data_IF_229479675973
#
_entry.id   IF_229479675973
#
_cell.length_a   1.000
_cell.length_b   1.000
_cell.length_c   1.000
_cell.angle_alpha   90.00
_cell.angle_beta   90.00
_cell.angle_gamma   90.00
#
_symmetry.space_group_name_H-M   'P 1'
#
loop_
_entity.id
_entity.type
_entity.pdbx_description
1 polymer ?
#
# COMPACT_ATOMS: atom_id res chain seq x y z
N UNK A 1 40.54 -20.78 -3.73
CA UNK A 1 39.60 -19.92 -3.54
C UNK A 1 38.61 -20.04 -5.04
N UNK A 2 37.64 -20.11 -5.17
CA UNK A 2 36.61 -19.85 -6.21
C UNK A 2 36.59 -18.41 -6.67
N UNK A 3 36.87 -17.62 -7.63
CA UNK A 3 36.64 -16.49 -8.11
C UNK A 3 35.02 -16.50 -8.84
N UNK A 4 33.64 -16.24 -7.66
CA UNK A 4 32.37 -16.00 -8.12
C UNK A 4 32.47 -14.85 -9.54
N UNK A 5 31.76 -15.17 -10.69
CA UNK A 5 31.21 -14.87 -11.53
C UNK A 5 30.44 -13.59 -11.09
N UNK A 6 30.94 -12.97 -12.35
CA UNK A 6 30.28 -11.28 -12.05
C UNK A 6 28.83 -11.29 -12.39
N UNK A 7 27.83 -10.89 -11.86
CA UNK A 7 26.34 -11.20 -12.10
C UNK A 7 26.46 -10.22 -13.78
N UNK A 8 25.65 -11.10 -14.30
CA UNK A 8 25.14 -10.53 -15.75
C UNK A 8 24.65 -9.70 -16.05
N UNK A 9 24.91 -8.38 -16.52
CA UNK A 9 24.72 -7.28 -17.13
C UNK A 9 22.79 -6.99 -16.99
N UNK A 10 22.35 -8.12 -17.50
CA UNK A 10 20.92 -7.68 -17.45
C UNK A 10 20.55 -7.90 -16.02
N UNK A 11 20.92 -8.63 -14.98
CA UNK A 11 20.34 -8.63 -13.54
C UNK A 11 20.78 -7.25 -12.96
N UNK A 12 21.77 -6.58 -13.36
CA UNK A 12 22.52 -5.57 -12.91
C UNK A 12 21.79 -4.22 -13.80
N UNK A 13 21.25 -4.58 -14.80
CA UNK A 13 20.31 -3.01 -14.71
C UNK A 13 19.08 -3.45 -14.16
N UNK A 14 18.45 -4.20 -14.30
CA UNK A 14 17.23 -4.74 -13.58
C UNK A 14 17.00 -4.12 -12.23
N UNK A 15 18.31 -4.09 -11.05
CA UNK A 15 18.71 -3.65 -10.06
C UNK A 15 18.42 -2.46 -9.93
N UNK A 16 19.17 -1.66 -10.74
CA UNK A 16 19.27 0.25 -11.01
C UNK A 16 17.80 0.31 -11.28
N UNK A 17 17.06 0.01 -12.01
CA UNK A 17 15.82 0.37 -12.55
C UNK A 17 14.99 -0.25 -11.13
N UNK A 18 14.73 -0.95 -10.39
CA UNK A 18 14.09 -1.03 -9.30
C UNK A 18 14.17 0.05 -7.99
N UNK A 19 16.14 0.22 -8.06
CA UNK A 19 16.51 1.27 -7.25
C UNK A 19 15.58 2.84 -7.30
N UNK A 20 16.05 2.92 -8.87
CA UNK A 20 14.96 4.39 -8.75
C UNK A 20 13.83 4.22 -8.99
N UNK A 21 12.97 3.22 -9.17
CA UNK A 21 11.65 2.94 -8.88
C UNK A 21 11.34 3.03 -7.20
N UNK A 22 11.81 2.65 -6.44
CA UNK A 22 11.76 2.82 -5.16
C UNK A 22 12.21 4.00 -4.35
N UNK A 23 13.19 4.82 -5.14
CA UNK A 23 13.77 6.16 -5.42
C UNK A 23 12.14 7.39 -5.54
N UNK A 24 11.12 7.14 -6.35
CA UNK A 24 10.31 7.72 -6.45
C UNK A 24 9.10 7.69 -5.06
N UNK A 25 9.21 6.84 -4.43
CA UNK A 25 8.46 7.04 -3.10
C UNK A 25 8.98 8.09 -2.01
N UNK A 26 10.19 8.39 -1.97
CA UNK A 26 10.87 9.50 -1.40
C UNK A 26 10.28 10.99 -2.11
N UNK A 27 10.03 11.06 -3.39
CA UNK A 27 9.61 12.21 -3.54
C UNK A 27 8.09 12.21 -3.72
N UNK A 28 7.43 11.16 -3.74
CA UNK A 28 6.14 11.38 -3.47
C UNK A 28 5.63 11.63 -2.16
N UNK A 29 5.99 10.84 -1.62
CA UNK A 29 5.56 10.91 0.42
C UNK A 29 5.60 12.72 0.63
N UNK A 30 7.43 12.82 0.41
CA UNK A 30 7.75 14.16 0.56
C UNK A 30 6.21 15.43 0.11
N UNK A 31 6.07 14.96 -1.04
CA UNK A 31 4.67 16.04 -1.72
C UNK A 31 3.33 15.92 -0.72
N UNK A 32 3.19 14.40 -0.39
CA UNK A 32 2.05 14.65 0.39
C UNK A 32 1.98 14.78 1.81
N UNK A 33 3.44 14.89 2.63
CA UNK A 33 3.98 16.01 3.65
C UNK A 33 3.55 17.01 3.30
N UNK A 34 3.73 17.73 2.19
CA UNK A 34 3.75 18.78 1.93
C UNK A 34 2.15 19.35 1.99
N UNK A 35 0.71 18.78 1.48
CA UNK A 35 -0.22 18.54 1.22
C UNK A 35 -0.71 18.74 3.00
N UNK A 36 -0.35 17.73 3.60
CA UNK A 36 -0.86 17.09 4.59
C UNK A 36 -0.39 18.65 6.03
N UNK A 37 0.64 18.94 5.94
CA UNK A 37 0.73 20.12 6.75
C UNK A 37 0.09 21.47 6.38
N UNK A 38 -0.40 21.96 4.89
CA UNK A 38 -0.70 23.02 4.69
C UNK A 38 -2.36 23.11 4.52
N UNK A 39 -2.92 21.62 3.72
CA UNK A 39 -4.10 21.74 3.77
C UNK A 39 -4.85 20.93 4.73
N UNK A 40 -4.36 20.41 5.26
CA UNK A 40 -5.12 19.77 6.94
C UNK A 40 -4.02 20.25 8.14
N UNK A 41 -4.37 21.46 8.37
CA UNK A 41 -3.48 21.87 9.80
C UNK A 41 -3.92 21.42 10.79
N UNK A 42 -5.53 21.32 10.77
CA UNK A 42 -6.29 20.46 12.16
C UNK A 42 -6.33 18.90 12.01
N UNK A 43 -5.76 18.25 11.39
CA UNK A 43 -5.94 16.85 11.12
C UNK A 43 -4.37 16.24 11.42
N UNK A 44 -4.27 15.13 12.23
CA UNK A 44 -3.33 14.18 12.61
C UNK A 44 -2.24 14.11 11.69
N UNK A 45 -1.41 14.56 11.48
CA UNK A 45 -0.25 13.90 10.49
C UNK A 45 0.88 13.07 10.60
N UNK A 46 0.54 11.94 9.74
CA UNK A 46 1.30 10.87 9.65
C UNK A 46 2.53 10.66 8.89
N UNK A 47 2.42 11.23 7.87
CA UNK A 47 3.51 11.01 6.96
C UNK A 47 4.70 12.31 7.52
N UNK A 48 4.66 12.99 8.58
CA UNK A 48 5.80 13.68 9.12
C UNK A 48 6.53 11.91 9.93
N UNK A 49 5.90 11.12 9.98
CA UNK A 49 6.83 9.40 10.48
C UNK A 49 7.75 9.30 9.86
N UNK A 50 7.73 9.52 8.29
CA UNK A 50 8.25 9.03 6.86
C UNK A 50 9.11 10.25 6.19
N UNK A 51 9.36 11.14 6.81
CA UNK A 51 10.07 12.61 6.06
C UNK A 51 10.65 13.20 7.36
N UNK A 52 11.44 13.00 7.55
CA UNK A 52 12.74 13.57 8.52
C UNK A 52 12.68 15.13 8.22
N UNK A 53 12.60 15.82 6.96
CA UNK A 53 12.81 17.11 6.75
C UNK A 53 11.57 17.61 5.71
N UNK A 54 10.02 18.62 6.88
CA UNK A 54 9.67 19.26 6.40
C UNK A 54 10.10 20.10 4.61
N UNK A 55 9.25 19.85 3.87
CA UNK A 55 10.08 20.69 2.07
C UNK A 55 8.47 20.95 1.63
N UNK A 56 8.15 22.61 1.70
CA UNK A 56 7.30 22.89 0.71
C UNK A 56 7.21 22.59 -0.26
N UNK A 57 6.15 22.09 -0.98
CA UNK A 57 6.21 21.98 -2.67
C UNK A 57 5.41 23.15 -3.00
N UNK A 58 5.78 23.63 -4.55
CA UNK A 58 4.73 24.96 -5.20
C UNK A 58 3.18 24.28 -4.77
N UNK A 59 3.02 26.08 -5.18
CA UNK A 59 1.04 25.77 -5.09
C UNK A 59 0.13 24.85 -5.73
N UNK A 60 1.08 24.39 -7.49
CA UNK A 60 0.82 23.90 -8.45
C UNK A 60 0.22 22.26 -8.34
N UNK A 61 1.58 21.64 -7.59
CA UNK A 61 1.96 20.39 -6.84
C UNK A 61 0.96 20.21 -5.83
N UNK A 62 0.91 21.25 -5.29
CA UNK A 62 0.04 20.60 -3.73
C UNK A 62 -1.14 21.06 -3.89
N UNK A 63 -2.09 21.21 -5.24
CA UNK A 63 -3.44 20.81 -6.11
C UNK A 63 -3.46 19.75 -6.07
N UNK A 64 -2.20 19.22 -7.25
CA UNK A 64 -2.09 17.76 -7.76
C UNK A 64 -2.40 16.64 -6.60
N UNK A 65 -1.35 16.51 -5.93
CA UNK A 65 -1.46 15.86 -4.34
C UNK A 65 -2.42 16.21 -3.58
N UNK A 66 -3.30 17.13 -3.25
CA UNK A 66 -4.43 16.92 -2.50
C UNK A 66 -5.74 16.51 -3.54
N UNK A 67 -5.34 17.10 -4.47
CA UNK A 67 -6.64 15.76 -5.41
C UNK A 67 -6.18 14.33 -5.42
N UNK A 68 -5.48 14.25 -5.69
CA UNK A 68 -4.43 12.59 -5.53
C UNK A 68 -5.09 11.99 -4.12
N UNK A 69 -4.67 12.47 -3.15
CA UNK A 69 -5.06 12.19 -1.83
C UNK A 69 -6.55 12.09 -1.59
N UNK A 70 -7.43 13.09 -2.05
CA UNK A 70 -8.57 12.94 -1.68
C UNK A 70 -9.24 12.13 -2.61
N UNK A 71 -8.80 11.48 -3.91
CA UNK A 71 -9.50 10.84 -4.42
C UNK A 71 -9.73 9.50 -3.68
N UNK A 72 -9.01 9.10 -3.60
CA UNK A 72 -8.26 7.81 -2.99
C UNK A 72 -8.98 7.83 -1.28
N UNK A 73 -8.92 8.78 -0.78
CA UNK A 73 -9.75 9.50 1.04
C UNK A 73 -10.72 9.16 0.64
N UNK A 74 -11.66 9.52 -0.57
CA UNK A 74 -13.35 9.37 -0.82
C UNK A 74 -13.46 8.00 -1.07
N UNK A 75 -12.80 7.28 -2.14
CA UNK A 75 -13.09 5.51 -2.33
C UNK A 75 -13.00 4.92 -1.16
N UNK A 76 -11.99 5.38 -0.44
CA UNK A 76 -11.72 4.15 0.50
C UNK A 76 -12.61 4.51 1.33
N UNK A 77 -13.12 5.50 1.56
CA UNK A 77 -14.05 6.25 3.05
C UNK A 77 -15.50 5.37 2.43
N UNK A 78 -15.89 5.62 1.19
CA UNK A 78 -17.17 4.88 0.66
C UNK A 78 -17.47 3.36 0.80
N UNK A 79 -15.82 2.77 1.10
CA UNK A 79 -15.61 1.36 1.06
C UNK A 79 -15.66 0.87 2.72
N UNK A 80 -14.96 1.67 3.34
CA UNK A 80 -15.01 1.30 4.91
C UNK A 80 -16.39 1.46 5.45
N UNK A 81 -17.27 2.77 4.66
CA UNK A 81 -18.64 2.98 5.73
C UNK A 81 -19.31 1.95 5.04
N UNK A 82 -19.45 1.73 3.56
CA UNK A 82 -20.71 1.05 2.96
C UNK A 82 -21.23 -0.04 4.11
N UNK A 83 -22.47 -0.66 4.40
CA UNK A 83 -22.80 -1.66 5.16
C UNK A 83 -22.79 -2.84 4.33
N UNK A 84 -22.14 -3.88 4.73
CA UNK A 84 -21.47 -5.17 4.34
C UNK A 84 -21.79 -5.97 5.44
N UNK A 85 -23.01 -6.38 6.00
CA UNK A 85 -22.97 -7.33 7.21
C UNK A 85 -22.24 -8.78 7.02
N UNK A 86 -21.65 -9.25 7.85
CA UNK A 86 -21.38 -10.81 7.66
C UNK A 86 -20.06 -10.96 6.71
N UNK A 87 -19.55 -9.77 6.41
CA UNK A 87 -18.27 -9.87 5.45
C UNK A 87 -17.02 -8.94 6.08
N UNK A 88 -16.16 -9.27 6.49
CA UNK A 88 -14.64 -8.98 6.40
C UNK A 88 -14.35 -7.85 5.39
N UNK A 89 -13.82 -6.58 5.89
CA UNK A 89 -13.65 -5.66 4.75
C UNK A 89 -12.36 -5.74 4.68
N UNK A 90 -11.32 -5.73 3.35
CA UNK A 90 -10.16 -5.57 3.08
C UNK A 90 -9.83 -4.46 2.13
N UNK A 91 -8.35 -3.65 2.67
CA UNK A 91 -8.12 -2.81 1.78
C UNK A 91 -6.41 -3.03 1.34
N UNK A 92 -6.44 -3.45 0.25
CA UNK A 92 -5.26 -4.10 -0.56
C UNK A 92 -4.40 -2.74 -1.16
N UNK A 93 -3.07 -1.90 -0.59
CA UNK A 93 -2.90 -1.52 -1.58
C UNK A 93 -1.14 -1.35 -2.28
N UNK A 94 -1.32 -1.91 -3.04
CA UNK A 94 -0.47 -2.58 -4.13
C UNK A 94 0.89 -1.22 -4.79
N UNK A 95 1.66 -1.42 -3.73
CA UNK A 95 3.44 -0.55 -4.40
C UNK A 95 2.52 0.91 -3.25
N UNK A 96 2.53 -0.29 -2.15
CA UNK A 96 2.12 1.17 -1.06
C UNK A 96 3.36 1.98 -0.36
N UNK A 97 4.46 1.79 -0.73
CA UNK A 97 5.55 2.65 0.08
C UNK A 97 5.62 2.88 1.14
N UNK A 98 5.80 4.15 1.39
CA UNK A 98 5.41 4.89 2.94
C UNK A 98 3.99 5.30 2.75
N UNK A 99 3.07 5.11 2.51
CA UNK A 99 1.63 5.99 2.36
C UNK A 99 1.11 5.32 3.49
N UNK A 100 0.57 6.53 4.38
CA UNK A 100 -0.03 6.19 5.54
C UNK A 100 -1.68 5.85 5.79
N UNK A 101 -2.19 5.51 4.54
CA UNK A 101 -4.08 5.30 4.24
C UNK A 101 -4.65 4.50 5.54
N UNK A 102 -3.65 3.51 6.34
CA UNK A 102 -4.55 2.53 7.12
C UNK A 102 -4.56 3.40 8.36
N UNK A 103 -3.78 4.30 8.84
CA UNK A 103 -3.45 5.31 10.08
C UNK A 103 -5.00 6.30 9.81
N UNK A 104 -4.61 7.00 8.17
CA UNK A 104 -5.37 8.03 8.12
C UNK A 104 -6.62 7.57 8.33
N UNK A 105 -7.35 6.23 7.61
CA UNK A 105 -8.49 6.22 7.46
C UNK A 105 -8.84 5.83 8.89
N UNK A 106 -8.31 5.08 9.81
CA UNK A 106 -8.64 4.75 11.11
C UNK A 106 -8.78 5.93 12.14
N UNK A 107 -8.06 6.45 11.77
CA UNK A 107 -8.48 8.40 12.80
C UNK A 107 -9.38 9.03 11.90
N UNK A 108 -9.71 9.05 10.57
CA UNK A 108 -10.73 9.87 9.88
C UNK A 108 -11.79 9.04 10.35
N UNK A 109 -12.16 8.04 10.09
CA UNK A 109 -13.31 6.94 10.32
C UNK A 109 -13.76 6.13 11.39
N UNK A 110 -12.84 5.82 12.51
CA UNK A 110 -12.47 5.16 13.47
C UNK A 110 -13.75 3.78 13.34
N UNK A 111 -15.04 3.82 14.14
CA UNK A 111 -15.63 2.59 13.96
C UNK A 111 -16.45 1.51 12.77
N UNK A 112 -16.15 2.82 11.81
CA UNK A 112 -16.38 2.56 10.77
C UNK A 112 -15.19 1.40 9.94
N UNK A 113 -13.78 2.00 10.44
CA UNK A 113 -13.02 0.77 9.94
C UNK A 113 -12.79 -0.46 11.14
N UNK A 114 -13.96 -0.29 12.12
CA UNK A 114 -13.61 -1.24 12.96
C UNK A 114 -13.51 -3.21 12.61
N UNK A 115 -13.98 -3.81 11.56
CA UNK A 115 -13.93 -4.33 10.79
C UNK A 115 -13.15 -4.47 9.57
N UNK A 116 -12.07 -3.75 9.25
CA UNK A 116 -11.72 -3.36 8.36
C UNK A 116 -9.80 -3.91 8.49
N UNK A 117 -9.43 -4.86 7.35
CA UNK A 117 -7.97 -4.94 7.75
C UNK A 117 -7.43 -3.73 6.25
N UNK A 118 -6.35 -3.34 6.86
CA UNK A 118 -5.12 -2.68 5.80
C UNK A 118 -4.35 -3.78 5.65
N UNK A 119 -3.98 -4.00 3.94
CA UNK A 119 -2.88 -5.53 4.10
C UNK A 119 -2.18 -3.84 3.41
N UNK A 120 -0.57 -3.65 3.06
CA UNK A 120 0.01 -3.10 2.49
C UNK A 120 1.20 -4.05 2.18
N UNK A 121 1.35 -3.75 0.75
CA UNK A 121 1.97 -4.71 -0.27
C UNK A 121 3.06 -3.70 -1.42
N UNK A 122 4.70 -4.20 -1.09
CA UNK A 122 5.90 -3.33 -1.38
C UNK A 122 6.76 -4.58 -1.71
N UNK A 123 7.78 -3.92 -2.28
CA UNK A 123 9.31 -4.79 -2.22
C UNK A 123 9.74 -4.99 -1.45
N UNK A 124 9.99 -6.15 -0.52
CA UNK A 124 10.84 -6.37 0.97
C UNK A 124 11.49 -5.78 1.05
N UNK A 125 12.43 -4.97 0.88
CA UNK A 125 12.97 -3.76 1.05
C UNK A 125 12.64 -2.53 1.97
N UNK A 126 11.75 -1.90 1.06
CA UNK A 126 10.82 -1.11 1.09
C UNK A 126 10.15 -1.01 2.33
N UNK A 127 9.29 -2.21 2.59
CA UNK A 127 8.70 -3.26 3.53
C UNK A 127 9.14 -3.12 5.15
N UNK A 128 10.65 -3.33 5.05
CA UNK A 128 11.31 -3.33 6.09
C UNK A 128 11.65 -2.25 6.61
N UNK A 129 11.96 -1.15 5.81
CA UNK A 129 12.16 0.12 5.79
C UNK A 129 10.29 0.48 6.75
N UNK A 130 9.78 0.73 6.17
CA UNK A 130 8.49 1.21 6.77
C UNK A 130 8.21 0.20 8.17
N UNK A 131 8.35 -0.78 8.19
CA UNK A 131 7.95 -1.77 9.60
C UNK A 131 9.23 -1.25 10.33
N UNK A 132 10.39 -0.70 10.16
CA UNK A 132 11.12 -0.43 11.37
C UNK A 132 10.52 0.75 12.01
N UNK A 133 10.23 2.35 11.09
CA UNK A 133 9.41 3.14 11.23
C UNK A 133 7.97 3.34 12.41
N UNK A 134 7.13 2.29 11.58
CA UNK A 134 6.02 1.48 12.12
C UNK A 134 6.29 1.29 13.55
N UNK A 135 6.82 0.07 13.61
CA UNK A 135 7.10 -0.74 14.91
C UNK A 135 8.10 0.90 16.52
N UNK A 136 8.97 1.70 15.52
CA UNK A 136 9.74 2.40 16.23
C UNK A 136 8.76 3.80 16.57
N UNK A 137 7.49 3.77 16.21
CA UNK A 137 6.55 5.39 16.41
C UNK A 137 5.59 4.81 16.88
N UNK A 138 5.36 5.40 18.32
CA UNK A 138 4.36 4.85 18.81
C UNK A 138 2.79 5.33 18.72
N UNK A 139 2.57 6.15 17.94
CA UNK A 139 1.60 6.71 17.07
C UNK A 139 1.20 5.89 16.07
N UNK A 140 2.23 5.43 15.30
CA UNK A 140 2.11 3.76 14.59
C UNK A 140 1.36 2.56 14.85
N UNK A 141 2.47 2.40 15.88
CA UNK A 141 2.43 1.19 16.95
C UNK A 141 0.75 0.54 17.52
N UNK A 142 -0.10 2.08 17.76
CA UNK A 142 -1.29 2.16 18.79
C UNK A 142 -2.43 1.24 17.46
N UNK A 143 -2.04 0.86 16.36
CA UNK A 143 -2.91 0.70 15.34
C UNK A 143 -2.77 -0.35 15.16
N UNK A 144 -1.69 -1.23 15.65
CA UNK A 144 -1.36 -2.95 16.06
C UNK A 144 -1.85 -3.91 16.62
N UNK A 145 -2.33 -3.02 17.94
CA UNK A 145 -2.62 -3.38 19.26
C UNK A 145 -1.51 -4.19 20.06
N UNK A 146 -2.03 -4.44 21.03
CA UNK A 146 -1.02 -5.23 21.78
C UNK A 146 0.09 -6.69 21.62
N UNK A 147 -0.64 -6.97 20.42
CA UNK A 147 0.16 -8.35 20.18
C UNK A 147 0.30 -8.71 18.73
N UNK A 148 0.88 -7.68 18.21
CA UNK A 148 1.45 -7.96 16.53
C UNK A 148 2.05 -9.34 16.38
N UNK A 149 1.83 -9.97 15.26
CA UNK A 149 3.05 -10.99 14.82
C UNK A 149 4.02 -10.33 13.72
N UNK A 150 5.32 -10.77 14.30
CA UNK A 150 6.12 -9.54 14.03
C UNK A 150 7.16 -10.57 13.31
N UNK A 151 7.34 -11.26 12.45
CA UNK A 151 8.32 -11.85 11.31
C UNK A 151 9.94 -11.66 12.23
N UNK A 152 10.38 -12.58 12.43
CA UNK A 152 11.86 -12.45 13.05
C UNK A 152 12.96 -12.63 11.29
N UNK A 153 12.47 -13.54 10.66
CA UNK A 153 13.01 -13.96 9.24
C UNK A 153 12.61 -12.77 8.48
N UNK A 154 13.69 -11.38 7.82
CA UNK A 154 13.76 -10.79 6.93
C UNK A 154 12.91 -11.28 5.58
N UNK A 155 13.32 -12.43 5.29
CA UNK A 155 12.92 -13.05 4.08
C UNK A 155 12.00 -13.36 4.13
N UNK A 156 10.83 -13.70 4.99
CA UNK A 156 9.58 -13.67 5.02
C UNK A 156 8.62 -12.89 4.40
N UNK A 157 7.49 -13.76 3.72
CA UNK A 157 6.74 -12.27 2.71
C UNK A 157 6.07 -11.50 3.96
N UNK A 158 5.28 -12.23 5.15
CA UNK A 158 4.45 -11.33 5.72
C UNK A 158 5.43 -11.18 6.94
N UNK A 159 5.74 -9.68 6.70
CA UNK A 159 6.61 -9.06 7.87
C UNK A 159 6.23 -8.53 9.05
N UNK A 160 5.05 -8.17 9.13
CA UNK A 160 4.24 -7.41 10.54
C UNK A 160 2.60 -7.96 10.20
N UNK A 161 1.95 -8.24 11.12
CA UNK A 161 0.31 -8.81 11.31
C UNK A 161 -0.07 -8.04 12.24
N UNK A 162 -1.52 -8.10 12.74
CA UNK A 162 -2.02 -7.25 13.30
C UNK A 162 -3.84 -8.27 12.72
N UNK A 163 -4.64 -7.26 13.70
CA UNK A 163 -6.13 -7.62 13.24
C UNK A 163 -6.51 -6.37 12.01
N UNK A 164 -5.79 -5.40 12.42
CA UNK A 164 -6.19 -4.36 11.47
C UNK A 164 -5.05 -3.90 10.70
N UNK A 165 -3.57 -4.51 10.65
CA UNK A 165 -2.85 -4.28 10.07
C UNK A 165 -2.02 -5.57 9.04
N UNK A 166 -1.51 -5.43 8.13
CA UNK A 166 -0.74 -6.23 7.76
C UNK A 166 0.65 -5.74 6.45
N UNK A 167 1.71 -6.16 7.00
CA UNK A 167 2.23 -6.07 5.46
C UNK A 167 3.08 -6.95 4.83
N UNK A 168 3.11 -7.05 3.46
CA UNK A 168 3.34 -8.13 2.79
C UNK A 168 4.80 -7.63 2.20
N UNK A 169 5.72 -8.17 2.30
CA UNK A 169 7.01 -7.73 1.26
C UNK A 169 7.21 -8.68 0.33
N UNK A 170 6.64 -7.96 -0.94
CA UNK A 170 6.19 -8.82 -2.43
C UNK A 170 6.89 -8.35 -3.51
N UNK A 171 7.21 -8.27 -4.94
CA UNK A 171 7.60 -8.15 -5.40
C UNK A 171 5.70 -8.40 -6.61
N UNK A 172 5.24 -7.58 -6.80
CA UNK A 172 3.88 -7.45 -7.60
C UNK A 172 4.17 -8.31 -8.53
N UNK A 173 5.42 -8.15 -9.68
CA UNK A 173 5.93 -8.81 -10.62
C UNK A 173 5.34 -10.98 -10.64
N UNK A 174 6.18 -11.10 -9.19
CA UNK A 174 5.53 -12.36 -9.16
C UNK A 174 4.17 -12.48 -8.19
N UNK A 175 3.31 -12.70 -9.31
CA UNK A 175 1.60 -12.49 -8.80
C UNK A 175 1.52 -13.87 -7.86
N UNK A 176 2.13 -14.98 -8.23
CA UNK A 176 1.31 -16.23 -7.47
C UNK A 176 1.94 -16.48 -5.93
N UNK A 177 3.15 -15.73 -6.06
CA UNK A 177 3.67 -15.58 -4.48
C UNK A 177 2.82 -14.65 -3.78
N UNK A 178 2.83 -13.55 -4.21
CA UNK A 178 1.47 -12.86 -3.37
C UNK A 178 0.19 -13.13 -3.64
N UNK A 179 -0.08 -13.98 -4.04
CA UNK A 179 -2.07 -14.96 -3.78
C UNK A 179 -1.42 -16.10 -3.28
N UNK A 180 -0.56 -16.82 -3.06
CA UNK A 180 -0.60 -17.57 -1.86
C UNK A 180 -0.32 -17.46 -0.95
N UNK A 181 0.45 -15.68 -0.61
CA UNK A 181 0.59 -15.06 0.33
C UNK A 181 -0.55 -14.87 1.23
N UNK A 182 -1.37 -14.38 0.48
CA UNK A 182 -2.79 -13.70 0.49
C UNK A 182 -3.73 -14.94 1.04
N UNK A 183 -3.56 -15.92 0.10
CA UNK A 183 -4.54 -17.12 0.87
C UNK A 183 -3.48 -18.06 2.00
N UNK A 184 -3.18 -17.61 2.34
CA UNK A 184 -2.18 -18.28 3.68
C UNK A 184 -3.38 -18.10 4.78
N UNK A 185 -3.84 -16.64 5.12
CA UNK A 185 -3.94 -16.30 6.06
C UNK A 185 -5.30 -15.42 5.89
N UNK A 186 -6.20 -15.76 4.63
CA UNK A 186 -7.02 -14.66 4.21
C UNK A 186 -7.78 -15.37 3.21
N UNK A 187 -9.48 -16.00 3.20
CA UNK A 187 -10.18 -16.02 2.57
C UNK A 187 -10.49 -14.77 1.85
N UNK A 188 -10.31 -14.36 0.73
CA UNK A 188 -10.63 -13.14 -0.36
C UNK A 188 -11.81 -13.23 -0.58
N UNK A 189 -11.95 -14.70 -0.65
CA UNK A 189 -13.83 -14.93 -1.18
C UNK A 189 -15.01 -14.79 -0.34
N UNK A 190 -14.46 -14.54 0.72
CA UNK A 190 -15.42 -14.68 1.80
C UNK A 190 -15.33 -12.77 2.46
N UNK A 191 -14.57 -11.93 1.91
CA UNK A 191 -14.38 -10.75 2.10
C UNK A 191 -14.33 -9.52 1.14
N UNK A 192 -15.18 -8.53 1.91
CA UNK A 192 -15.18 -7.37 0.82
C UNK A 192 -13.85 -7.16 0.29
N UNK A 193 -13.34 -7.02 -0.18
CA UNK A 193 -11.97 -6.52 -1.05
C UNK A 193 -12.14 -5.11 -1.71
N UNK A 194 -11.12 -4.22 -1.59
CA UNK A 194 -10.86 -2.83 -2.14
C UNK A 194 -9.25 -2.98 -2.57
N UNK A 195 -9.05 -3.43 -4.28
CA UNK A 195 -7.42 -2.62 -4.42
C UNK A 195 -6.95 -1.42 -4.47
N UNK A 196 -5.90 -0.75 -3.86
CA UNK A 196 -5.40 0.20 -4.04
C UNK A 196 -4.17 0.19 -4.56
N UNK A 197 -4.47 1.32 -6.32
CA UNK A 197 -3.10 1.17 -6.87
C UNK A 197 -2.23 1.77 -7.07
N UNK A 198 -2.17 3.15 -6.26
CA UNK A 198 -1.92 4.63 -6.58
C UNK A 198 -0.45 4.71 -6.86
N UNK A 199 -0.04 4.83 -8.55
CA UNK A 199 1.01 5.39 -9.12
C UNK A 199 2.30 4.41 -8.36
N UNK A 200 1.81 3.19 -8.79
CA UNK A 200 2.35 1.62 -8.61
C UNK A 200 2.18 1.02 -9.50
N UNK A 201 2.08 0.68 -10.57
CA UNK A 201 1.43 -0.32 -11.39
C UNK A 201 2.13 -0.02 -12.55
N UNK A 202 2.22 1.50 -12.52
CA UNK A 202 2.61 1.67 -13.76
C UNK A 202 4.26 1.82 -13.78
N UNK A 203 4.87 1.37 -13.28
CA UNK A 203 6.12 1.02 -13.57
C UNK A 203 6.60 -0.48 -13.43
N UNK A 204 5.60 -1.32 -13.79
CA UNK A 204 5.74 -2.28 -14.16
C UNK A 204 5.68 -2.63 -15.27
N UNK A 205 5.99 -3.49 -16.05
CA UNK A 205 5.71 -3.91 -17.39
C UNK A 205 4.82 -4.12 -17.79
N UNK A 206 3.90 -4.08 -19.00
CA UNK A 206 2.44 -4.14 -19.13
C UNK A 206 1.80 -5.50 -18.76
N UNK A 207 2.55 -6.26 -19.08
CA UNK A 207 2.12 -7.69 -18.98
C UNK A 207 2.10 -8.11 -17.53
N UNK A 208 3.13 -7.83 -16.42
CA UNK A 208 2.44 -8.22 -15.72
C UNK A 208 1.21 -7.00 -14.99
N UNK A 209 1.38 -6.18 -15.19
CA UNK A 209 0.41 -5.10 -15.03
C UNK A 209 -1.18 -5.31 -15.28
N UNK A 210 -1.31 -6.15 -16.61
CA UNK A 210 -2.50 -6.56 -16.81
C UNK A 210 -2.85 -8.01 -16.05
N UNK A 211 -1.85 -8.72 -15.99
CA UNK A 211 -2.19 -10.07 -14.80
C UNK A 211 -2.80 -9.43 -13.45
N UNK A 212 -1.83 -9.15 -12.99
CA UNK A 212 -1.99 -8.33 -11.36
C UNK A 212 -3.97 -7.73 -11.48
N UNK A 213 -3.93 -6.25 -12.11
CA UNK A 213 -5.24 -6.13 -12.67
C UNK A 213 -6.70 -7.20 -13.00
N UNK A 214 -5.99 -8.08 -13.66
CA UNK A 214 -6.72 -9.38 -13.86
C UNK A 214 -7.42 -10.12 -13.20
N UNK A 215 -6.06 -10.74 -12.54
CA UNK A 215 -6.17 -11.44 -10.79
C UNK A 215 -7.48 -10.78 -9.78
N UNK A 216 -6.77 -9.55 -9.42
CA UNK A 216 -7.36 -8.54 -8.62
C UNK A 216 -8.86 -8.39 -8.55
N UNK A 217 -9.25 -8.32 -10.01
CA UNK A 217 -10.69 -8.42 -10.96
C UNK A 217 -11.61 -10.10 -10.63
N UNK A 218 -10.55 -10.64 -10.52
CA UNK A 218 -11.40 -12.19 -10.41
C UNK A 218 -12.08 -11.93 -8.87
N UNK A 219 -11.42 -11.53 -7.86
CA UNK A 219 -11.59 -11.67 -6.48
C UNK A 219 -12.80 -11.16 -6.05
N UNK A 220 -13.70 -11.81 -5.16
CA UNK A 220 -14.96 -10.93 -5.07
C UNK A 220 -16.32 -11.42 -5.99
N UNK A 221 -16.15 -12.11 -7.39
CA UNK A 221 -16.99 -11.90 -8.32
C UNK A 221 -18.18 -12.79 -7.27
N UNK A 222 -18.78 -13.02 -6.49
CA UNK A 222 -19.76 -13.78 -5.71
C UNK A 222 -20.92 -12.27 -5.51
N UNK A 223 -21.83 -11.94 -6.51
CA UNK A 223 -22.65 -11.27 -7.08
C UNK A 223 -22.32 -9.75 -6.29
N UNK A 224 -22.78 -9.04 -7.66
CA UNK A 224 -22.47 -7.40 -7.48
C UNK A 224 -21.30 -6.62 -7.60
N UNK A 225 -21.30 -6.62 -9.03
CA UNK A 225 -20.22 -5.49 -9.36
C UNK A 225 -20.67 -3.94 -9.86
N UNK A 226 -19.89 -3.13 -8.54
CA UNK A 226 -19.95 -1.91 -9.23
C UNK A 226 -18.59 -1.83 -10.04
N UNK A 227 -18.54 -1.47 -11.02
CA UNK A 227 -17.54 -1.67 -12.38
C UNK A 227 -17.37 -0.04 -12.19
N UNK A 228 -16.80 0.68 -11.14
CA UNK A 228 -16.51 1.80 -10.87
C UNK A 228 -14.83 2.21 -11.16
N UNK A 229 -14.00 1.32 -10.87
CA UNK A 229 -12.63 1.43 -11.07
C UNK A 229 -11.94 1.13 -12.84
N UNK A 230 -12.28 0.70 -13.18
CA UNK A 230 -11.68 -0.23 -14.91
C UNK A 230 -11.97 0.95 -15.54
N UNK A 231 -12.77 1.33 -15.83
CA UNK A 231 -13.41 2.80 -17.05
C UNK A 231 -11.88 3.73 -16.80
N UNK A 232 -11.15 4.10 -15.75
CA UNK A 232 -10.38 4.58 -16.02
C UNK A 232 -8.53 4.69 -16.45
N UNK A 233 -7.89 3.25 -16.46
CA UNK A 233 -7.59 2.62 -16.82
C UNK A 233 -6.81 2.97 -18.57
N UNK A 234 -8.20 2.80 -18.99
CA UNK A 234 -8.26 2.83 -20.51
C UNK A 234 -8.99 3.53 -21.29
N UNK A 235 -7.69 4.88 -21.10
CA UNK A 235 -7.63 5.83 -22.09
C UNK A 235 -6.51 5.90 -23.30
N UNK A 236 -6.93 5.38 -24.24
CA UNK A 236 -6.50 5.03 -25.78
C UNK A 236 -5.98 3.63 -26.01
#
# INVERSE_FOLDING_TARGET
MAKGNPPSTKVARTQALDDLIMGTNSSSIVSKRSVERLYYPDELHFFRYFVNKFQRRAPLINRGYWLRLRVIDVIVRQFVTSPKPGRKKVVINLGAGSDVLPWQSYHRYGDSCENTLFIDVDYPDLMLKKRAIVLGTPQLHELLGDSPAISEKVTDQILLRSDKYCQIGCDLRELESLRNCLESFLNLAECSVLFVAEVSITYMDTFSADALVQWASSIGQGKEISKSLLKWFNLN
#
